data_IF_505823771846
#
_entry.id   IF_505823771846
#
_cell.length_a   1.000
_cell.length_b   1.000
_cell.length_c   1.000
_cell.angle_alpha   90.00
_cell.angle_beta   90.00
_cell.angle_gamma   90.00
#
_symmetry.space_group_name_H-M   'P 1'
#
loop_
_entity.id
_entity.type
_entity.pdbx_description
1 polymer ?
#
# COMPACT_ATOMS: atom_id res chain seq x y z
N UNK A 1 65.63 118.94 -35.00
CA UNK A 1 63.78 119.31 -35.34
C UNK A 1 63.23 118.01 -35.26
N UNK A 2 63.44 116.92 -36.57
CA UNK A 2 62.58 115.40 -36.94
C UNK A 2 62.25 114.49 -35.61
N UNK A 3 63.00 114.74 -34.75
CA UNK A 3 63.26 113.36 -33.65
C UNK A 3 62.05 113.83 -32.64
N UNK A 4 62.00 114.98 -32.25
CA UNK A 4 60.67 115.77 -31.36
C UNK A 4 59.06 115.63 -31.86
N UNK A 5 59.27 115.83 -33.69
CA UNK A 5 58.21 115.77 -34.10
C UNK A 5 57.82 113.96 -34.14
N UNK A 6 58.59 113.03 -35.02
CA UNK A 6 58.73 111.80 -34.54
C UNK A 6 58.21 111.50 -33.38
N UNK A 7 59.03 111.53 -32.33
CA UNK A 7 58.05 111.14 -31.12
C UNK A 7 56.82 111.79 -30.12
N UNK A 8 56.49 112.49 -30.95
CA UNK A 8 55.45 113.35 -30.81
C UNK A 8 54.04 112.59 -31.61
N UNK A 9 54.72 112.20 -32.83
CA UNK A 9 53.35 111.68 -33.73
C UNK A 9 53.29 110.00 -33.27
N UNK A 10 54.51 109.36 -32.37
CA UNK A 10 54.64 107.61 -31.90
C UNK A 10 53.66 107.89 -30.75
N UNK A 11 53.99 109.19 -29.81
CA UNK A 11 53.09 109.60 -28.70
C UNK A 11 51.18 109.65 -29.33
N UNK A 12 50.90 110.12 -29.97
CA UNK A 12 49.69 110.36 -30.55
C UNK A 12 49.04 108.93 -31.00
N UNK A 13 50.59 108.09 -31.73
CA UNK A 13 49.73 107.09 -32.47
C UNK A 13 49.67 105.90 -31.24
N UNK A 14 50.17 105.92 -30.05
CA UNK A 14 49.92 105.49 -28.44
C UNK A 14 48.61 105.54 -28.21
N UNK A 15 48.65 106.96 -28.35
CA UNK A 15 47.23 107.37 -27.52
C UNK A 15 45.73 106.58 -28.51
N UNK A 16 46.07 106.87 -29.63
CA UNK A 16 44.97 106.44 -30.08
C UNK A 16 44.65 105.18 -30.30
N UNK A 17 45.61 104.36 -30.54
CA UNK A 17 45.48 102.60 -30.68
C UNK A 17 45.12 102.37 -28.70
N UNK A 18 45.57 103.52 -27.56
CA UNK A 18 44.74 103.21 -26.59
C UNK A 18 43.60 103.17 -26.55
N UNK A 19 43.00 104.45 -27.06
CA UNK A 19 41.41 104.82 -27.15
C UNK A 19 41.00 103.82 -27.82
N UNK A 20 41.47 103.41 -29.02
CA UNK A 20 40.53 102.29 -30.06
C UNK A 20 40.44 101.26 -28.60
N UNK A 21 41.57 100.52 -28.64
CA UNK A 21 41.47 99.08 -27.56
C UNK A 21 40.79 99.40 -26.81
N UNK A 22 40.39 100.73 -25.72
CA UNK A 22 39.26 100.87 -24.62
C UNK A 22 37.82 100.48 -25.23
N UNK A 23 37.56 101.79 -26.31
CA UNK A 23 36.69 101.70 -27.13
C UNK A 23 35.96 99.89 -27.69
N UNK A 24 37.04 99.25 -28.10
CA UNK A 24 36.70 97.91 -28.73
C UNK A 24 36.42 96.86 -27.24
N UNK A 25 37.46 97.39 -25.79
CA UNK A 25 36.77 96.14 -24.68
C UNK A 25 35.52 96.87 -24.30
N UNK A 26 34.87 97.95 -24.08
CA UNK A 26 34.24 98.70 -23.52
C UNK A 26 32.84 98.04 -24.52
N UNK A 27 33.16 98.32 -26.14
CA UNK A 27 31.84 97.29 -26.61
C UNK A 27 31.20 96.02 -26.38
N UNK A 28 32.74 95.01 -26.12
CA UNK A 28 32.49 93.79 -26.09
C UNK A 28 32.00 93.22 -24.48
N UNK A 29 32.04 94.21 -23.52
CA UNK A 29 32.31 93.90 -22.16
C UNK A 29 31.08 93.40 -21.50
N UNK A 30 29.74 93.36 -22.11
CA UNK A 30 28.66 92.73 -21.93
C UNK A 30 28.83 91.58 -22.35
N UNK A 31 29.29 91.28 -23.67
CA UNK A 31 29.44 89.99 -24.38
C UNK A 31 29.86 88.68 -23.59
N UNK A 32 31.67 89.08 -23.27
CA UNK A 32 32.34 88.56 -22.95
C UNK A 32 32.16 88.64 -21.00
N UNK A 33 31.25 88.89 -20.48
CA UNK A 33 30.29 88.83 -19.09
C UNK A 33 29.38 88.05 -19.66
N UNK A 34 28.67 88.18 -20.48
CA UNK A 34 27.39 87.09 -20.51
C UNK A 34 28.09 85.77 -20.70
N UNK A 35 29.21 85.29 -21.60
CA UNK A 35 29.70 84.19 -22.14
C UNK A 35 30.24 83.71 -20.78
N UNK A 36 31.13 84.33 -19.88
CA UNK A 36 31.76 83.98 -18.82
C UNK A 36 30.43 83.50 -17.24
N UNK A 37 29.37 83.91 -17.58
CA UNK A 37 28.35 83.34 -16.90
C UNK A 37 28.17 82.50 -17.41
N UNK A 38 27.86 82.04 -18.62
CA UNK A 38 27.07 80.66 -19.21
C UNK A 38 28.16 79.89 -18.76
N UNK A 39 29.24 80.09 -19.11
CA UNK A 39 30.57 78.71 -18.81
C UNK A 39 30.58 78.20 -17.53
N UNK A 40 30.29 79.70 -16.58
CA UNK A 40 30.23 79.70 -14.86
C UNK A 40 29.11 78.40 -14.88
N UNK A 41 28.10 78.85 -15.17
CA UNK A 41 26.52 77.71 -15.27
C UNK A 41 26.65 76.59 -15.55
N UNK A 42 27.45 76.32 -17.17
CA UNK A 42 27.86 74.90 -17.60
C UNK A 42 28.29 74.42 -16.95
N UNK A 43 29.36 74.75 -15.79
CA UNK A 43 30.48 74.40 -15.40
C UNK A 43 29.83 73.44 -13.73
N UNK A 44 28.78 74.67 -13.27
CA UNK A 44 28.30 74.22 -11.69
C UNK A 44 27.08 72.99 -12.34
N UNK A 45 26.50 73.23 -13.56
CA UNK A 45 25.78 71.88 -13.85
C UNK A 45 26.67 70.74 -14.14
N UNK A 46 27.50 70.97 -14.89
CA UNK A 46 28.71 69.44 -14.82
C UNK A 46 29.16 68.87 -13.45
N UNK A 47 29.30 69.92 -12.35
CA UNK A 47 29.72 69.85 -11.19
C UNK A 47 28.47 68.61 -10.66
N UNK A 48 27.40 69.22 -10.10
CA UNK A 48 25.76 68.63 -10.12
C UNK A 48 25.92 67.17 -10.26
N UNK A 49 26.01 67.10 -11.56
CA UNK A 49 25.99 65.87 -12.55
C UNK A 49 26.62 65.06 -12.24
N UNK A 50 27.89 65.34 -12.43
CA UNK A 50 29.02 64.48 -11.50
C UNK A 50 29.16 64.19 -10.10
N UNK A 51 28.21 64.91 -9.49
CA UNK A 51 27.64 64.00 -7.56
C UNK A 51 26.64 63.51 -8.16
N UNK A 52 25.69 63.86 -8.85
CA UNK A 52 24.07 63.07 -8.79
C UNK A 52 24.90 61.47 -9.41
N UNK A 53 25.49 60.98 -10.47
CA UNK A 53 25.90 60.21 -11.03
C UNK A 53 26.94 59.02 -10.12
N UNK A 54 27.89 59.86 -9.19
CA UNK A 54 28.25 59.41 -8.09
C UNK A 54 27.81 58.80 -7.09
N UNK A 55 26.44 59.38 -6.40
CA UNK A 55 26.14 58.70 -5.81
C UNK A 55 24.50 57.54 -6.31
N UNK A 56 24.38 57.99 -7.75
CA UNK A 56 23.25 56.60 -8.18
C UNK A 56 24.28 55.87 -8.36
N UNK A 57 25.71 55.94 -8.63
CA UNK A 57 26.40 54.65 -9.20
C UNK A 57 26.20 53.81 -7.38
N UNK A 58 26.65 54.72 -6.21
CA UNK A 58 26.91 53.72 -5.06
C UNK A 58 25.54 53.29 -4.73
N UNK A 59 24.50 54.17 -5.05
CA UNK A 59 23.16 53.69 -4.65
C UNK A 59 22.94 51.94 -4.86
N UNK A 60 22.99 52.44 -6.77
CA UNK A 60 22.95 50.72 -7.55
C UNK A 60 23.51 49.49 -6.92
N UNK A 61 25.16 50.29 -6.22
CA UNK A 61 25.92 48.96 -6.10
C UNK A 61 25.52 48.28 -4.62
N UNK A 62 24.68 48.96 -3.67
CA UNK A 62 24.22 48.81 -2.50
C UNK A 62 23.16 48.10 -3.21
N UNK A 63 22.28 48.25 -3.72
CA UNK A 63 20.75 47.66 -4.62
C UNK A 63 21.19 45.85 -5.16
N UNK A 64 22.51 46.03 -5.64
CA UNK A 64 22.94 45.14 -6.46
C UNK A 64 23.29 43.74 -5.09
N UNK A 65 23.95 44.35 -4.32
CA UNK A 65 24.80 43.95 -3.21
C UNK A 65 23.35 43.19 -2.79
N UNK A 66 22.80 44.09 -1.88
CA UNK A 66 21.45 43.66 -0.87
C UNK A 66 20.40 42.73 -1.83
N UNK A 67 20.27 42.61 -3.09
CA UNK A 67 19.02 41.55 -4.36
C UNK A 67 19.96 40.15 -4.03
N UNK A 68 21.43 40.34 -4.34
CA UNK A 68 22.15 39.60 -4.26
C UNK A 68 22.24 38.72 -3.05
N UNK A 69 22.16 39.05 -1.65
CA UNK A 69 22.42 39.04 -0.56
C UNK A 69 20.52 38.21 -0.44
N UNK A 70 19.39 38.49 -0.48
CA UNK A 70 18.05 38.42 -0.67
C UNK A 70 18.04 37.20 -1.68
N UNK A 71 18.32 36.72 -2.55
CA UNK A 71 18.40 35.85 -3.66
C UNK A 71 19.45 34.38 -2.97
N UNK A 72 20.82 34.98 -2.73
CA UNK A 72 21.10 33.84 -1.50
C UNK A 72 20.60 33.47 -0.33
N UNK A 73 19.42 34.08 0.27
CA UNK A 73 18.94 33.73 1.57
C UNK A 73 18.06 32.98 1.15
N UNK A 74 16.99 33.42 0.04
CA UNK A 74 16.08 32.72 -0.75
C UNK A 74 16.34 31.07 -0.81
N UNK A 75 17.97 31.24 -1.68
CA UNK A 75 18.37 29.72 -2.02
C UNK A 75 18.82 29.00 -0.95
N UNK A 76 19.51 29.66 -0.09
CA UNK A 76 19.91 29.04 1.31
C UNK A 76 18.49 28.21 2.02
N UNK A 77 17.28 28.77 2.41
CA UNK A 77 16.26 28.61 2.79
C UNK A 77 15.86 27.18 1.70
N UNK A 78 15.61 27.03 0.74
CA UNK A 78 15.29 26.16 -0.19
C UNK A 78 15.94 24.79 0.02
N UNK A 79 17.50 25.63 0.05
CA UNK A 79 18.28 24.46 0.22
C UNK A 79 18.20 23.09 2.13
N UNK A 80 18.11 23.88 2.82
CA UNK A 80 17.80 23.43 4.18
C UNK A 80 16.07 22.94 4.24
N UNK A 81 15.47 23.36 3.41
CA UNK A 81 13.45 22.89 2.80
C UNK A 81 14.12 21.88 2.43
N UNK A 82 14.68 20.83 1.12
CA UNK A 82 14.84 20.20 0.34
C UNK A 82 15.72 18.99 1.40
N UNK A 83 16.66 19.59 2.49
CA UNK A 83 17.46 18.30 3.28
C UNK A 83 16.46 18.02 4.59
N UNK A 84 15.71 18.86 5.07
CA UNK A 84 14.46 18.04 6.05
C UNK A 84 13.84 17.29 5.34
N UNK A 85 13.21 17.63 3.85
CA UNK A 85 12.25 16.58 3.02
C UNK A 85 12.97 15.31 2.92
N UNK A 86 14.09 15.50 2.53
CA UNK A 86 14.67 14.29 2.17
C UNK A 86 15.36 13.02 3.37
N UNK A 87 15.43 14.20 4.80
CA UNK A 87 15.61 13.23 5.99
C UNK A 87 14.65 12.83 6.53
N UNK A 88 13.35 13.64 6.38
CA UNK A 88 11.90 12.95 6.51
C UNK A 88 11.74 11.79 6.00
N UNK A 89 11.44 11.98 4.71
CA UNK A 89 11.50 10.69 3.60
C UNK A 89 12.37 9.21 4.34
N UNK A 90 13.42 9.77 4.16
CA UNK A 90 14.47 8.60 4.55
C UNK A 90 14.03 7.89 6.51
N UNK A 91 13.77 8.73 7.49
CA UNK A 91 13.05 8.44 8.18
C UNK A 91 11.88 7.46 8.49
N UNK A 92 11.02 8.05 7.22
CA UNK A 92 9.25 7.86 7.41
C UNK A 92 9.46 6.17 6.40
N UNK A 93 10.56 6.24 5.55
CA UNK A 93 10.90 4.81 5.02
C UNK A 93 11.32 3.47 5.94
N UNK A 94 12.41 4.25 7.08
CA UNK A 94 12.44 3.21 8.19
C UNK A 94 11.61 2.80 8.82
N UNK A 95 10.93 3.71 9.33
CA UNK A 95 10.07 3.42 10.53
C UNK A 95 8.76 2.52 9.40
N UNK A 96 8.40 2.55 8.76
CA UNK A 96 7.65 1.68 7.56
C UNK A 96 8.03 0.39 7.74
N UNK A 97 9.12 0.49 7.33
CA UNK A 97 10.31 -0.89 7.48
C UNK A 97 9.84 -1.65 8.84
N UNK A 98 10.52 -0.84 9.95
CA UNK A 98 10.36 -1.61 11.05
C UNK A 98 8.95 -1.90 11.54
N UNK A 99 7.78 -0.48 11.09
CA UNK A 99 6.62 -1.13 11.85
C UNK A 99 5.95 -2.48 10.70
N UNK A 100 6.43 -2.88 9.60
CA UNK A 100 6.06 -4.27 9.00
C UNK A 100 6.70 -5.23 9.00
N UNK A 101 8.00 -5.14 9.58
CA UNK A 101 8.66 -6.14 10.27
C UNK A 101 7.67 -6.53 11.44
N UNK A 102 7.26 -5.65 12.51
CA UNK A 102 6.70 -5.86 13.95
C UNK A 102 5.20 -6.37 13.75
N UNK A 103 4.63 -5.58 12.60
CA UNK A 103 3.13 -6.61 12.16
C UNK A 103 3.49 -7.63 12.12
N UNK A 104 4.26 -8.29 10.77
CA UNK A 104 4.37 -9.69 10.38
C UNK A 104 4.88 -10.56 11.95
N UNK A 105 5.83 -10.13 12.26
CA UNK A 105 6.05 -10.72 14.28
C UNK A 105 4.79 -11.00 15.12
N UNK A 106 3.92 -9.36 14.79
CA UNK A 106 2.89 -9.70 16.25
C UNK A 106 2.15 -10.82 15.57
N UNK A 107 1.98 -10.99 14.10
CA UNK A 107 0.65 -11.71 13.53
C UNK A 107 0.99 -13.36 13.69
N UNK A 108 2.24 -13.75 13.86
CA UNK A 108 2.92 -14.44 13.68
C UNK A 108 2.64 -15.58 15.00
N UNK A 109 2.86 -14.15 16.20
CA UNK A 109 3.09 -15.09 17.56
C UNK A 109 2.01 -14.94 18.13
N UNK A 110 0.60 -13.78 17.82
CA UNK A 110 0.10 -14.17 18.72
C UNK A 110 -1.02 -13.41 18.42
N UNK A 111 -1.37 -13.78 16.62
CA UNK A 111 -3.10 -14.14 16.18
C UNK A 111 -3.34 -15.41 15.32
N UNK A 112 -2.00 -15.66 14.34
CA UNK A 112 -2.22 -17.13 13.92
C UNK A 112 -1.01 -18.00 14.49
N UNK A 113 -1.32 -18.65 15.69
CA UNK A 113 -0.19 -20.05 15.76
C UNK A 113 -0.49 -21.18 15.16
N UNK A 114 0.41 -21.43 14.04
CA UNK A 114 0.34 -22.70 13.91
C UNK A 114 0.16 -23.93 14.25
N UNK A 115 0.08 -24.05 15.51
CA UNK A 115 0.64 -24.77 16.76
C UNK A 115 -1.16 -25.22 17.19
N UNK A 116 -2.19 -24.02 17.57
CA UNK A 116 -3.57 -23.71 17.65
C UNK A 116 -4.40 -24.21 16.15
N UNK A 117 -3.86 -23.57 15.07
CA UNK A 117 -4.58 -24.17 13.57
C UNK A 117 -4.65 -25.48 13.71
N UNK A 118 -3.45 -26.35 13.80
CA UNK A 118 -3.14 -28.06 13.87
C UNK A 118 -3.30 -28.48 14.68
N UNK A 119 -3.70 -28.16 15.82
CA UNK A 119 -4.61 -28.73 17.12
C UNK A 119 -5.90 -28.84 17.09
N UNK A 120 -6.63 -27.35 16.55
CA UNK A 120 -7.93 -27.43 15.61
C UNK A 120 -8.23 -28.54 14.63
N UNK A 121 -7.42 -28.37 13.57
CA UNK A 121 -7.66 -29.58 12.69
C UNK A 121 -7.80 -30.74 13.41
N UNK A 122 -6.50 -31.12 13.88
CA UNK A 122 -6.18 -32.34 14.40
C UNK A 122 -8.29 -33.08 15.38
N UNK A 123 -8.17 -32.25 16.08
CA UNK A 123 -9.47 -32.75 17.30
C UNK A 123 -10.77 -32.45 16.17
N UNK A 124 -11.04 -31.49 14.86
CA UNK A 124 -11.90 -31.76 14.45
C UNK A 124 -12.51 -33.01 13.52
N UNK A 125 -10.80 -33.25 12.75
CA UNK A 125 -10.61 -34.70 12.42
C UNK A 125 -11.08 -35.63 13.20
N UNK A 126 -10.92 -35.90 14.53
CA UNK A 126 -11.14 -37.04 15.73
C UNK A 126 -12.96 -37.04 16.20
N UNK A 127 -13.29 -35.89 16.00
CA UNK A 127 -14.48 -35.15 16.17
C UNK A 127 -15.59 -36.23 14.83
N UNK A 128 -15.11 -36.19 13.72
CA UNK A 128 -15.78 -36.06 12.38
C UNK A 128 -15.35 -38.15 12.12
N UNK A 129 -14.13 -38.58 12.66
CA UNK A 129 -13.90 -40.06 12.72
C UNK A 129 -15.16 -40.22 14.03
N UNK A 130 -14.47 -40.18 15.10
CA UNK A 130 -16.21 -40.58 15.76
C UNK A 130 -17.32 -40.16 15.81
N UNK A 131 -17.80 -39.41 15.40
CA UNK A 131 -19.06 -38.95 14.92
C UNK A 131 -19.45 -40.62 13.25
N UNK A 132 -18.49 -40.50 12.00
CA UNK A 132 -18.86 -41.51 11.36
C UNK A 132 -19.24 -42.46 12.23
N UNK A 133 -18.05 -43.16 12.91
CA UNK A 133 -18.42 -44.59 14.02
C UNK A 133 -19.36 -44.33 14.49
N UNK A 134 -20.47 -43.29 14.82
CA UNK A 134 -21.65 -43.39 15.59
C UNK A 134 -22.24 -43.60 14.34
N UNK A 135 -22.21 -43.07 13.70
CA UNK A 135 -23.20 -43.38 12.45
C UNK A 135 -22.81 -44.51 11.65
N UNK A 136 -22.33 -45.28 11.99
CA UNK A 136 -22.11 -46.63 11.14
C UNK A 136 -22.55 -47.89 11.99
N UNK A 137 -22.52 -47.30 13.64
CA UNK A 137 -23.01 -48.44 14.63
C UNK A 137 -24.15 -48.24 14.37
N UNK A 138 -24.96 -47.02 14.77
CA UNK A 138 -26.43 -46.76 14.52
C UNK A 138 -27.20 -47.64 13.21
N UNK A 139 -26.63 -47.09 12.10
CA UNK A 139 -26.67 -48.30 10.88
C UNK A 139 -27.16 -49.54 10.85
N UNK A 140 -25.87 -50.11 11.34
CA UNK A 140 -25.62 -51.45 11.82
C UNK A 140 -27.03 -52.36 13.10
N UNK A 141 -27.24 -51.32 13.86
CA UNK A 141 -28.07 -51.48 14.88
C UNK A 141 -29.36 -51.24 14.28
N UNK A 142 -29.90 -50.63 13.16
CA UNK A 142 -30.97 -50.23 12.19
C UNK A 142 -31.59 -51.62 11.60
N UNK A 143 -30.61 -51.69 10.65
CA UNK A 143 -30.58 -52.71 9.81
C UNK A 143 -30.96 -54.49 10.39
N UNK A 144 -30.14 -54.46 11.81
CA UNK A 144 -30.45 -56.06 12.81
C UNK A 144 -31.66 -55.59 13.08
N UNK A 145 -32.29 -54.56 13.63
CA UNK A 145 -33.95 -53.96 13.84
C UNK A 145 -34.64 -54.82 12.42
N UNK A 146 -34.61 -53.84 11.63
CA UNK A 146 -35.21 -54.37 10.24
C UNK A 146 -34.90 -56.09 10.13
N UNK A 147 -34.33 -56.26 9.82
CA UNK A 147 -33.70 -57.51 10.00
C UNK A 147 -34.78 -58.48 10.81
N UNK A 148 -34.88 -58.36 12.11
CA UNK A 148 -35.32 -59.35 13.28
C UNK A 148 -36.58 -58.57 13.13
N UNK A 149 -37.17 -57.70 12.56
CA UNK A 149 -39.01 -57.10 12.31
C UNK A 149 -39.31 -58.34 10.91
N UNK A 150 -38.75 -57.97 10.42
CA UNK A 150 -39.06 -58.90 8.95
C UNK A 150 -38.76 -60.36 8.99
N UNK A 151 -38.04 -60.41 9.92
CA UNK A 151 -37.93 -62.42 10.67
C UNK A 151 -39.18 -62.12 11.18
N UNK A 152 -39.39 -61.35 12.37
CA UNK A 152 -40.54 -61.15 12.80
C UNK A 152 -42.07 -61.85 12.21
N UNK A 153 -42.23 -61.08 10.91
CA UNK A 153 -43.30 -60.38 10.19
C UNK A 153 -43.50 -62.16 9.55
N UNK A 154 -42.40 -62.64 8.88
CA UNK A 154 -42.48 -63.92 8.20
C UNK A 154 -42.96 -64.97 9.07
N UNK A 155 -42.39 -65.07 10.21
CA UNK A 155 -42.94 -66.33 10.95
C UNK A 155 -44.49 -66.04 11.52
N UNK A 156 -44.63 -64.82 12.07
CA UNK A 156 -46.34 -64.09 12.03
C UNK A 156 -47.31 -64.97 11.37
N UNK A 157 -46.80 -64.41 9.63
CA UNK A 157 -47.60 -65.02 8.69
C UNK A 157 -47.09 -66.39 8.36
N UNK A 158 -45.87 -67.33 8.60
CA UNK A 158 -46.02 -69.01 8.53
C UNK A 158 -46.88 -69.41 9.71
N UNK A 159 -46.91 -69.10 10.41
CA UNK A 159 -47.66 -69.27 11.92
C UNK A 159 -49.04 -69.01 11.84
N UNK A 160 -49.72 -68.51 11.12
CA UNK A 160 -51.02 -68.03 10.27
C UNK A 160 -51.57 -68.67 9.68
N UNK A 161 -50.42 -68.75 8.73
CA UNK A 161 -51.12 -69.88 7.51
C UNK A 161 -51.11 -71.50 8.01
N UNK A 162 -50.40 -71.96 8.98
CA UNK A 162 -50.30 -73.32 9.78
C UNK A 162 -51.60 -73.20 10.67
N UNK A 163 -51.92 -72.23 11.36
CA UNK A 163 -52.79 -72.22 12.33
C UNK A 163 -54.30 -72.68 11.06
N UNK A 164 -54.37 -71.71 10.04
CA UNK A 164 -55.41 -72.09 9.21
C UNK A 164 -55.88 -73.03 8.63
N UNK A 165 -54.77 -73.80 8.50
CA UNK A 165 -54.73 -74.63 7.38
C UNK A 165 -54.27 -76.32 8.13
N UNK A 166 -54.42 -76.27 9.42
CA UNK A 166 -54.25 -77.68 9.92
C UNK A 166 -55.36 -78.69 10.07
N UNK A 167 -56.62 -78.25 9.59
CA UNK A 167 -56.99 -79.57 8.99
C UNK A 167 -56.80 -80.19 7.72
N UNK A 168 -56.19 -79.54 7.04
CA UNK A 168 -55.04 -80.38 6.16
C UNK A 168 -54.26 -81.13 6.75
N UNK A 169 -53.70 -81.11 8.08
CA UNK A 169 -52.79 -81.94 8.05
C UNK A 169 -53.24 -82.91 9.43
N UNK A 170 -52.60 -84.46 9.38
CA UNK A 170 -53.09 -85.09 10.76
C UNK A 170 -52.72 -84.55 11.72
N UNK A 171 -53.07 -84.42 12.56
CA UNK A 171 -53.36 -84.45 14.25
C UNK A 171 -52.90 -86.17 14.81
N UNK A 172 -52.87 -86.37 15.75
CA UNK A 172 -52.44 -87.53 16.67
C UNK A 172 -53.91 -88.03 16.82
N UNK A 173 -54.82 -87.10 16.83
CA UNK A 173 -56.31 -87.70 17.44
C UNK A 173 -57.11 -88.13 15.71
N UNK A 174 -56.84 -86.97 14.62
CA UNK A 174 -57.74 -87.07 13.74
C UNK A 174 -56.46 -86.42 12.26
N UNK A 175 -56.83 -87.50 11.35
CA UNK A 175 -55.97 -87.76 10.03
C UNK A 175 -56.75 -86.59 9.34
N UNK A 176 -55.75 -85.67 8.57
CA UNK A 176 -56.33 -84.45 7.85
C UNK A 176 -56.36 -85.22 6.39
N UNK A 177 -56.89 -83.75 5.75
CA UNK A 177 -57.07 -84.16 4.72
C UNK A 177 -56.32 -84.78 3.44
N UNK A 178 -54.91 -84.25 3.59
CA UNK A 178 -53.72 -84.62 2.98
C UNK A 178 -53.22 -86.74 3.44
N UNK A 179 -54.12 -86.97 4.25
CA UNK A 179 -53.67 -88.18 5.24
C UNK A 179 -55.02 -89.21 3.50
N UNK A 180 -54.38 -89.72 2.54
CA UNK A 180 -54.92 -90.50 1.76
C UNK A 180 -55.47 -91.79 2.79
N UNK A 181 -56.55 -92.50 2.98
CA UNK A 181 -56.91 -93.65 3.58
C UNK A 181 -56.57 -94.86 3.02
N UNK A 182 -56.21 -94.78 1.82
CA UNK A 182 -55.38 -96.06 1.13
C UNK A 182 -53.96 -95.88 1.61
N UNK A 183 -53.81 -94.97 2.42
CA UNK A 183 -52.02 -95.61 2.70
C UNK A 183 -52.16 -96.18 3.96
N UNK A 184 -52.83 -96.35 4.80
CA UNK A 184 -52.82 -98.00 5.74
C UNK A 184 -53.52 -98.82 5.34
N UNK A 185 -53.86 -99.15 3.81
CA UNK A 185 -53.97 -100.71 3.31
C UNK A 185 -52.93 -101.02 2.18
N UNK A 186 -52.48 -100.41 1.75
CA UNK A 186 -51.26 -99.83 0.58
C UNK A 186 -49.77 -100.21 0.68
N UNK A 187 -49.72 -99.40 2.62
CA UNK A 187 -48.51 -99.59 3.06
C UNK A 187 -46.98 -98.44 1.87
N UNK A 188 -48.14 -97.64 1.52
CA UNK A 188 -47.38 -96.19 0.39
C UNK A 188 -46.63 -95.08 1.36
N UNK A 189 -45.83 -94.41 0.78
CA UNK A 189 -45.44 -93.43 1.50
C UNK A 189 -46.21 -92.00 1.07
N UNK A 190 -46.57 -91.42 1.95
CA UNK A 190 -47.34 -90.27 2.04
C UNK A 190 -46.61 -88.71 2.15
N UNK A 191 -46.24 -89.15 0.10
CA UNK A 191 -45.10 -87.94 0.00
C UNK A 191 -44.81 -86.69 0.48
N UNK A 192 -46.50 -86.02 0.60
CA UNK A 192 -46.97 -84.55 0.55
C UNK A 192 -46.81 -84.08 2.32
N UNK A 193 -47.70 -85.17 2.75
CA UNK A 193 -47.63 -85.12 4.91
C UNK A 193 -46.21 -85.43 5.14
N UNK A 194 -45.50 -86.29 4.84
CA UNK A 194 -44.18 -86.81 5.27
C UNK A 194 -43.12 -85.22 5.18
N UNK A 195 -43.59 -84.64 3.77
CA UNK A 195 -42.49 -83.54 3.71
C UNK A 195 -42.81 -82.68 4.32
N UNK A 196 -44.16 -81.99 4.99
CA UNK A 196 -44.73 -80.88 5.51
C UNK A 196 -44.19 -81.51 7.36
N UNK A 197 -44.43 -82.54 7.11
CA UNK A 197 -43.79 -83.11 9.16
C UNK A 197 -42.16 -82.93 8.74
N UNK A 198 -41.45 -82.88 7.76
CA UNK A 198 -39.67 -82.98 7.66
C UNK A 198 -39.31 -81.41 8.03
N UNK A 199 -40.37 -80.49 7.20
CA UNK A 199 -40.36 -79.60 7.18
C UNK A 199 -40.58 -78.44 7.91
N UNK A 200 -41.31 -78.97 9.12
CA UNK A 200 -41.11 -79.01 10.49
C UNK A 200 -40.39 -79.28 11.72
N UNK A 201 -40.00 -80.44 11.11
CA UNK A 201 -38.79 -81.05 12.37
C UNK A 201 -37.77 -79.67 12.17
N UNK A 202 -37.11 -79.50 10.93
CA UNK A 202 -36.19 -79.07 10.33
C UNK A 202 -36.14 -77.83 10.30
N UNK A 203 -37.11 -76.93 10.57
CA UNK A 203 -37.44 -75.89 11.04
C UNK A 203 -37.74 -75.87 12.93
N UNK A 204 -38.00 -76.64 13.62
CA UNK A 204 -37.39 -76.99 15.13
C UNK A 204 -36.03 -76.73 15.19
N UNK A 205 -35.75 -77.89 14.23
CA UNK A 205 -33.88 -78.21 15.00
C UNK A 205 -33.04 -76.85 14.20
N UNK A 206 -33.34 -75.58 13.48
CA UNK A 206 -33.02 -74.36 12.92
C UNK A 206 -33.40 -73.52 14.05
N UNK A 207 -34.04 -73.44 15.19
CA UNK A 207 -34.54 -73.02 15.79
C UNK A 207 -33.77 -73.40 17.03
N UNK A 208 -33.74 -74.55 17.40
CA UNK A 208 -33.06 -74.94 18.30
C UNK A 208 -31.68 -75.16 18.51
N UNK A 209 -30.63 -74.61 17.40
CA UNK A 209 -29.68 -74.20 16.89
C UNK A 209 -29.40 -73.04 16.95
N UNK A 210 -30.18 -72.41 16.52
CA UNK A 210 -30.28 -70.61 16.85
C UNK A 210 -30.09 -70.51 18.30
N UNK A 211 -31.08 -71.10 18.86
CA UNK A 211 -31.30 -70.45 20.57
C UNK A 211 -30.24 -71.04 21.43
N UNK A 212 -29.37 -72.37 21.13
CA UNK A 212 -28.11 -72.55 21.36
C UNK A 212 -26.55 -71.86 21.30
N UNK A 213 -26.86 -71.28 19.75
CA UNK A 213 -25.37 -70.43 19.48
C UNK A 213 -25.88 -69.01 20.05
N UNK A 214 -27.08 -68.33 20.53
CA UNK A 214 -26.95 -67.38 21.30
C UNK A 214 -27.09 -67.49 23.03
N UNK A 215 -26.90 -69.11 23.47
CA UNK A 215 -26.44 -69.22 24.48
C UNK A 215 -24.93 -69.72 24.83
N UNK A 216 -24.49 -69.38 23.78
CA UNK A 216 -23.19 -70.11 24.18
C UNK A 216 -22.05 -68.58 24.28
N UNK A 217 -21.22 -69.12 25.86
CA UNK A 217 -20.41 -67.91 26.36
C UNK A 217 -19.66 -67.37 24.94
N UNK A 218 -19.16 -65.98 24.81
CA UNK A 218 -18.12 -65.56 23.79
C UNK A 218 -17.19 -66.12 24.60
N UNK A 219 -15.77 -67.27 24.60
CA UNK A 219 -14.81 -67.00 24.95
C UNK A 219 -13.78 -66.13 23.57
N UNK A 220 -13.71 -64.83 23.90
CA UNK A 220 -13.02 -64.20 23.21
C UNK A 220 -11.50 -65.03 23.00
N UNK A 221 -11.14 -65.22 21.93
CA UNK A 221 -9.65 -65.77 21.59
C UNK A 221 -8.83 -64.71 21.59
N UNK A 222 -7.48 -64.06 22.13
CA UNK A 222 -6.80 -63.24 22.21
C UNK A 222 -6.46 -62.75 20.72
N UNK A 223 -7.14 -62.05 19.96
CA UNK A 223 -6.61 -61.32 18.50
C UNK A 223 -4.81 -61.22 18.88
N UNK A 224 -3.83 -61.77 18.47
CA UNK A 224 -2.69 -61.98 18.47
C UNK A 224 -2.50 -60.93 17.23
N UNK A 225 -2.66 -59.57 17.37
CA UNK A 225 -2.17 -58.63 16.54
C UNK A 225 -0.70 -58.59 15.73
N UNK A 226 -0.73 -59.28 14.42
CA UNK A 226 0.14 -59.48 13.30
C UNK A 226 0.58 -57.99 12.83
N UNK A 227 1.89 -57.68 13.45
CA UNK A 227 2.55 -56.54 13.19
C UNK A 227 2.81 -56.65 12.39
N UNK A 228 2.44 -56.13 10.91
CA UNK A 228 3.18 -55.79 9.91
C UNK A 228 4.34 -54.74 9.88
N UNK A 229 5.12 -55.02 10.66
CA UNK A 229 6.32 -53.72 9.98
C UNK A 229 6.93 -53.21 8.54
N UNK A 230 6.04 -52.33 7.86
CA UNK A 230 6.91 -51.98 6.51
C UNK A 230 8.30 -51.19 7.13
N UNK A 231 8.99 -51.61 6.53
CA UNK A 231 10.16 -50.69 5.93
C UNK A 231 9.83 -50.41 4.78
N UNK A 232 9.25 -49.31 4.39
CA UNK A 232 10.67 -48.12 4.19
C UNK A 232 9.54 -46.61 4.32
N UNK A 233 11.10 -45.68 5.11
CA UNK A 233 10.53 -44.32 5.79
C UNK A 233 10.76 -43.36 4.97
N UNK A 234 9.83 -43.29 3.54
CA UNK A 234 9.46 -42.53 2.52
C UNK A 234 8.18 -41.84 3.20
N UNK A 235 7.74 -41.19 3.46
CA UNK A 235 6.75 -40.23 3.70
C UNK A 235 6.44 -39.06 2.73
N UNK A 236 6.04 -39.69 1.57
CA UNK A 236 5.83 -39.07 0.68
C UNK A 236 3.99 -38.08 0.94
N UNK A 237 3.94 -37.17 1.38
CA UNK A 237 2.76 -36.21 1.43
C UNK A 237 2.00 -36.27 0.04
N UNK A 238 1.75 -37.07 -0.54
CA UNK A 238 1.29 -37.57 -2.22
C UNK A 238 -0.36 -37.37 -1.38
N UNK A 239 -0.74 -36.52 -1.01
CA UNK A 239 -2.43 -35.88 -1.06
C UNK A 239 -2.90 -36.17 -2.35
N UNK A 240 -3.51 -37.60 -2.95
CA UNK A 240 -4.05 -37.34 -3.98
C UNK A 240 -4.71 -36.35 -4.42
N UNK A 241 -4.77 -35.22 -4.78
CA UNK A 241 -5.96 -33.94 -5.15
C UNK A 241 -6.96 -34.82 -6.12
N UNK A 242 -6.68 -35.84 -6.75
CA UNK A 242 -7.81 -36.61 -8.01
C UNK A 242 -9.39 -36.64 -7.12
N UNK A 243 -9.56 -36.38 -6.13
CA UNK A 243 -11.13 -36.33 -5.96
C UNK A 243 -11.24 -35.51 -4.83
N UNK A 244 -11.24 -34.74 -4.79
CA UNK A 244 -12.73 -32.95 -4.52
C UNK A 244 -13.14 -33.37 -5.15
N UNK A 245 -14.64 -34.53 -4.47
CA UNK A 245 -15.92 -34.45 -4.78
C UNK A 245 -16.48 -33.14 -4.29
N UNK A 246 -16.60 -32.14 -5.58
CA UNK A 246 -17.31 -31.19 -5.55
C UNK A 246 -18.84 -31.64 -5.78
N UNK A 247 -19.59 -31.76 -4.82
CA UNK A 247 -20.98 -32.24 -4.52
C UNK A 247 -21.66 -31.32 -5.33
N UNK A 248 -22.18 -31.24 -6.85
CA UNK A 248 -22.91 -30.75 -7.58
C UNK A 248 -24.10 -30.64 -7.25
N UNK A 249 -24.40 -29.75 -6.30
CA UNK A 249 -26.32 -29.67 -6.11
C UNK A 249 -27.11 -29.45 -7.39
N UNK A 250 -28.19 -29.74 -7.29
CA UNK A 250 -29.07 -29.81 -8.21
C UNK A 250 -29.20 -28.21 -9.18
N UNK A 251 -28.61 -27.38 -8.07
CA UNK A 251 -28.58 -25.98 -8.64
C UNK A 251 -27.76 -25.88 -9.18
N UNK A 252 -26.96 -25.96 -10.17
CA UNK A 252 -25.39 -25.94 -10.99
C UNK A 252 -25.22 -24.39 -10.68
N UNK A 253 -23.37 -24.48 -10.92
CA UNK A 253 -22.62 -23.26 -10.34
C UNK A 253 -23.41 -21.92 -10.47
N UNK A 254 -23.60 -21.45 -9.68
CA UNK A 254 -24.36 -19.39 -9.94
C UNK A 254 -22.97 -19.03 -10.68
N UNK A 255 -23.78 -17.64 -11.75
CA UNK A 255 -22.96 -16.93 -12.23
C UNK A 255 -21.68 -16.41 -11.68
N UNK A 256 -21.82 -16.20 -10.18
CA UNK A 256 -20.62 -15.82 -9.03
C UNK A 256 -19.65 -16.80 -9.29
N UNK A 257 -20.08 -18.02 -9.20
CA UNK A 257 -18.80 -19.13 -8.91
C UNK A 257 -18.21 -19.26 -10.20
N UNK A 258 -19.19 -19.23 -11.31
CA UNK A 258 -18.13 -19.12 -12.75
C UNK A 258 -17.16 -18.09 -13.17
N UNK A 259 -17.02 -17.41 -12.71
CA UNK A 259 -16.44 -15.83 -12.64
C UNK A 259 -15.24 -15.93 -11.32
N UNK A 260 -15.71 -16.24 -10.25
CA UNK A 260 -14.80 -16.47 -9.05
C UNK A 260 -13.88 -17.97 -10.00
N UNK A 261 -13.67 -18.81 -10.22
CA UNK A 261 -13.41 -19.87 -10.83
C UNK A 261 -13.04 -19.23 -11.99
N UNK A 262 -13.12 -18.66 -12.90
CA UNK A 262 -12.40 -17.95 -14.55
C UNK A 262 -11.57 -16.83 -13.43
N UNK A 263 -11.85 -16.27 -12.84
CA UNK A 263 -10.69 -15.16 -12.53
C UNK A 263 -9.48 -15.58 -11.58
N UNK A 264 -9.45 -17.29 -10.62
CA UNK A 264 -8.70 -17.64 -10.26
C UNK A 264 -7.93 -18.86 -11.27
N UNK A 265 -8.65 -19.46 -12.28
CA UNK A 265 -7.76 -19.45 -13.47
C UNK A 265 -7.16 -18.39 -14.40
N UNK A 266 -7.65 -17.40 -14.39
CA UNK A 266 -6.43 -16.27 -14.94
C UNK A 266 -5.32 -15.85 -14.13
N UNK A 267 -5.75 -16.21 -13.21
CA UNK A 267 -4.49 -15.29 -12.57
C UNK A 267 -3.61 -16.48 -12.45
N UNK A 268 -3.74 -17.99 -12.28
CA UNK A 268 -2.99 -18.69 -12.54
C UNK A 268 -2.02 -19.14 -13.72
N UNK A 269 -2.95 -18.73 -14.68
CA UNK A 269 -2.63 -18.65 -16.21
C UNK A 269 -1.40 -17.34 -16.31
N UNK A 270 -1.66 -16.30 -15.73
CA UNK A 270 -0.78 -14.88 -15.54
C UNK A 270 0.43 -14.96 -15.09
N UNK A 271 0.57 -16.05 -13.94
CA UNK A 271 1.95 -16.65 -12.99
C UNK A 271 3.02 -17.72 -13.79
N UNK A 272 2.11 -17.71 -15.13
CA UNK A 272 2.84 -18.86 -15.36
C UNK A 272 3.87 -18.09 -16.92
N UNK A 273 3.46 -16.91 -17.16
CA UNK A 273 3.99 -16.26 -18.23
C UNK A 273 4.76 -15.03 -17.64
N UNK A 274 5.03 -14.92 -16.47
CA UNK A 274 6.03 -14.08 -15.71
C UNK A 274 7.55 -14.97 -15.91
N UNK A 275 8.27 -14.73 -16.45
CA UNK A 275 9.57 -14.70 -16.92
C UNK A 275 9.92 -14.89 -15.48
N UNK A 276 10.78 -15.28 -14.66
CA UNK A 276 11.63 -14.95 -13.12
C UNK A 276 12.59 -14.12 -13.90
N UNK A 277 12.18 -12.59 -14.05
CA UNK A 277 13.56 -11.46 -14.03
C UNK A 277 14.12 -11.73 -12.61
N UNK A 278 14.92 -12.06 -12.74
CA UNK A 278 16.17 -12.42 -11.92
C UNK A 278 16.46 -10.84 -11.69
N UNK A 279 15.80 -10.06 -10.45
CA UNK A 279 16.20 -8.83 -9.74
C UNK A 279 17.59 -9.28 -9.22
N UNK A 280 18.85 -9.21 -10.44
CA UNK A 280 19.76 -8.55 -10.06
C UNK A 280 19.63 -7.32 -8.82
N UNK A 281 19.58 -7.77 -8.17
CA UNK A 281 19.89 -6.37 -6.77
C UNK A 281 21.43 -5.50 -6.98
N UNK A 282 20.79 -4.49 -8.14
CA UNK A 282 22.16 -3.61 -8.23
C UNK A 282 22.42 -3.17 -7.28
N UNK A 283 23.73 -3.46 -6.66
CA UNK A 283 24.02 -3.29 -5.43
C UNK A 283 24.62 -2.07 -5.70
N UNK A 284 23.95 -1.13 -5.09
CA UNK A 284 23.89 0.29 -4.46
C UNK A 284 25.27 0.64 -3.89
N UNK A 285 26.23 0.55 -4.89
CA UNK A 285 27.26 1.12 -4.02
C UNK A 285 27.08 2.51 -3.27
N UNK A 286 26.87 2.86 -2.08
CA UNK A 286 26.98 3.89 -1.49
C UNK A 286 28.40 5.12 -1.88
N UNK A 287 27.86 5.75 -2.84
CA UNK A 287 29.15 7.02 -2.69
C UNK A 287 29.78 7.05 -1.69
N UNK A 288 31.03 6.77 -1.52
CA UNK A 288 31.68 6.84 -0.60
C UNK A 288 32.19 8.62 0.12
N UNK A 289 31.17 9.29 -0.07
CA UNK A 289 31.06 10.68 0.96
C UNK A 289 30.60 10.18 2.06
N UNK A 290 30.99 9.72 3.45
CA UNK A 290 31.38 9.51 4.71
C UNK A 290 32.10 11.08 4.85
N UNK A 291 30.79 11.84 5.25
CA UNK A 291 31.02 13.05 5.64
C UNK A 291 30.63 12.68 7.42
N UNK A 292 31.81 11.74 7.80
CA UNK A 292 32.00 12.07 9.43
C UNK A 292 30.94 11.90 10.33
N UNK A 293 30.65 11.14 11.29
CA UNK A 293 29.90 11.12 12.45
C UNK A 293 29.22 12.48 12.81
N UNK A 294 28.03 12.83 12.26
CA UNK A 294 27.26 13.81 13.03
C UNK A 294 26.25 13.53 13.82
N UNK A 295 27.36 12.79 15.12
CA UNK A 295 26.23 12.50 16.50
C UNK A 295 25.25 12.82 16.46
N UNK A 296 24.46 12.13 16.59
CA UNK A 296 22.98 13.17 17.10
C UNK A 296 22.61 13.98 18.52
N UNK A 297 23.45 15.30 18.19
CA UNK A 297 22.99 15.88 19.20
C UNK A 297 21.77 16.24 19.21
N UNK A 298 20.87 16.00 19.95
CA UNK A 298 19.94 16.95 20.76
C UNK A 298 19.89 18.43 20.87
N UNK A 299 20.38 19.29 20.34
CA UNK A 299 21.08 20.51 20.60
C UNK A 299 20.05 21.17 18.77
N UNK A 300 19.54 20.69 18.45
CA UNK A 300 18.60 21.04 17.50
C UNK A 300 16.79 21.73 17.45
N UNK A 301 16.56 21.19 18.99
CA UNK A 301 14.95 21.82 18.77
C UNK A 301 14.54 23.12 19.18
N UNK A 302 15.42 23.77 19.81
CA UNK A 302 15.75 25.21 20.26
C UNK A 302 16.31 26.17 18.80
N UNK A 303 17.33 25.83 18.46
CA UNK A 303 17.49 26.14 16.90
C UNK A 303 16.27 25.97 15.69
N UNK A 304 15.84 25.19 15.80
CA UNK A 304 14.64 24.54 14.79
C UNK A 304 13.57 25.56 15.02
N UNK A 305 13.69 25.82 16.43
CA UNK A 305 12.48 26.82 17.14
C UNK A 305 12.51 28.19 16.40
N UNK A 306 13.99 28.53 16.70
CA UNK A 306 14.47 29.87 16.47
C UNK A 306 14.09 30.06 14.88
N UNK A 307 15.20 29.25 14.56
CA UNK A 307 15.11 29.51 13.09
C UNK A 307 13.22 29.64 12.21
N UNK A 308 12.61 28.44 12.74
CA UNK A 308 11.49 28.57 12.50
C UNK A 308 10.45 29.93 12.75
N UNK A 309 10.54 30.41 14.37
CA UNK A 309 10.31 31.60 14.48
C UNK A 309 10.77 32.81 13.67
N UNK A 310 12.01 32.24 13.33
CA UNK A 310 12.73 33.71 12.65
C UNK A 310 12.17 33.59 11.15
N UNK A 311 12.18 32.22 10.80
CA UNK A 311 10.89 32.53 9.78
C UNK A 311 9.94 32.76 9.37
N UNK A 312 8.68 32.85 10.22
CA UNK A 312 7.53 32.98 10.36
C UNK A 312 7.59 34.30 10.78
N UNK A 313 8.06 35.47 11.64
CA UNK A 313 8.91 37.03 11.86
C UNK A 313 9.18 37.32 10.35
N UNK A 314 10.24 36.42 9.63
CA UNK A 314 10.62 37.03 8.08
C UNK A 314 9.64 36.71 7.26
N UNK A 315 8.68 35.70 6.93
CA UNK A 315 7.35 35.65 6.16
C UNK A 315 6.67 36.95 6.29
N UNK A 316 6.22 37.35 7.81
CA UNK A 316 5.16 38.57 7.68
C UNK A 316 6.30 39.53 7.76
N UNK A 317 7.66 39.75 7.76
CA UNK A 317 8.25 40.92 7.37
C UNK A 317 8.59 41.08 5.83
N UNK A 318 8.61 39.70 5.01
CA UNK A 318 8.56 40.07 3.29
C UNK A 318 7.05 40.18 3.05
N UNK A 319 6.18 40.03 3.30
CA UNK A 319 4.94 40.54 3.07
C UNK A 319 5.04 42.42 2.81
N UNK A 320 5.73 42.62 3.55
CA UNK A 320 6.26 44.38 4.06
C UNK A 320 6.98 44.95 2.95
N UNK A 321 8.34 43.66 3.04
CA UNK A 321 9.49 44.16 2.07
C UNK A 321 9.16 43.77 0.25
N UNK A 322 8.06 44.46 -0.60
CA UNK A 322 7.87 44.80 -1.75
C UNK A 322 9.23 45.57 -2.41
N UNK A 323 10.40 45.23 -2.55
CA UNK A 323 11.34 46.56 -2.91
C UNK A 323 10.67 46.48 -4.11
N UNK A 324 10.58 47.81 -3.64
CA UNK A 324 9.63 48.60 -5.26
C UNK A 324 10.71 48.39 -6.68
N UNK A 325 10.12 47.84 -7.78
CA UNK A 325 10.23 46.98 -8.73
C UNK A 325 11.59 48.59 -9.56
N UNK A 326 11.68 49.47 -9.29
CA UNK A 326 12.39 50.60 -9.91
C UNK A 326 13.29 50.69 -8.83
N UNK A 327 14.72 50.95 -9.78
CA UNK A 327 15.78 51.46 -8.51
C UNK A 327 15.51 52.82 -7.95
N UNK A 328 15.78 53.18 -6.49
CA UNK A 328 15.82 54.56 -5.96
C UNK A 328 16.89 54.95 -6.67
N UNK A 329 16.18 56.14 -7.63
CA UNK A 329 17.00 57.04 -8.18
C UNK A 329 16.84 58.33 -7.30
N UNK A 330 18.33 59.02 -6.90
CA UNK A 330 18.08 60.23 -6.47
C UNK A 330 17.60 61.44 -7.79
N UNK A 331 16.46 61.39 -8.29
CA UNK A 331 16.12 62.36 -8.81
C UNK A 331 16.95 63.82 -8.47
N UNK A 332 17.09 64.70 -9.27
CA UNK A 332 17.77 65.75 -9.08
C UNK A 332 16.75 67.02 -8.32
N UNK A 333 16.79 67.46 -7.52
CA UNK A 333 16.14 68.51 -7.48
C UNK A 333 15.14 69.07 -8.49
N UNK A 334 13.67 69.10 -8.37
CA UNK A 334 13.20 69.58 -9.53
C UNK A 334 13.39 71.16 -9.83
N UNK A 335 13.90 71.24 -10.76
CA UNK A 335 14.86 72.42 -11.61
C UNK A 335 14.04 73.51 -10.62
N UNK A 336 14.28 74.17 -10.26
CA UNK A 336 14.08 75.76 -9.48
C UNK A 336 15.19 75.92 -11.00
N UNK A 337 13.96 76.48 -12.17
CA UNK A 337 14.30 77.36 -13.23
C UNK A 337 15.25 78.31 -12.41
N UNK A 338 16.76 78.28 -12.03
CA UNK A 338 17.03 79.72 -12.37
C UNK A 338 16.79 80.41 -13.26
N UNK A 339 15.57 81.05 -13.52
CA UNK A 339 15.08 82.22 -14.36
C UNK A 339 16.17 82.76 -13.83
N UNK A 340 17.48 83.25 -14.24
CA UNK A 340 17.86 84.53 -14.53
C UNK A 340 16.54 85.54 -14.73
N UNK A 341 16.68 86.35 -13.53
CA UNK A 341 15.64 87.53 -13.90
C UNK A 341 15.73 88.51 -15.08
N UNK A 342 13.89 88.62 -15.60
CA UNK A 342 14.63 89.11 -16.81
C UNK A 342 15.34 90.23 -16.76
N UNK A 343 16.70 90.31 -17.84
CA UNK A 343 17.52 91.33 -17.90
C UNK A 343 16.52 92.65 -17.92
N UNK A 344 16.77 93.79 -17.26
CA UNK A 344 16.53 95.02 -17.03
C UNK A 344 16.74 95.57 -18.56
N UNK A 345 15.65 96.06 -19.03
CA UNK A 345 16.05 96.77 -20.44
C UNK A 345 17.25 98.11 -19.88
N UNK A 346 17.84 97.59 -21.08
CA UNK A 346 19.02 98.41 -21.95
C UNK A 346 18.46 99.78 -21.71
N UNK A 347 18.56 100.57 -20.86
CA UNK A 347 18.43 101.96 -21.02
C UNK A 347 18.46 102.35 -22.22
N UNK A 348 17.23 103.38 -22.50
CA UNK A 348 17.30 104.68 -23.47
C UNK A 348 17.47 105.63 -22.81
#
# INVERSE_FOLDING_TARGET
MTDAADARAKIEDIIDTFVRLTEDAEAHRLEEWKMSIIIQCAWRRKLVDFRIKKWNRAALDIQRVYRGHVARMSFWMKQVEATIQKRMSFINAKATLIQKIYRGFYCRKYVHSFYDRKHFIAAALDAGRGMKRNVQEYNLGMREKEQDATIKIVRSCIRSFWLTNHHLISTKSRNGLFYSPYIAVLKGLNDVEDRIVETRKEEERIKAKSEATQKAPMTRKPNRGRRRRRRDGSVTWAVDVTSFVTTEGPYGPTAYERRRTEEKAARLLDVGQQSFRNVVRSRWKPSDVLVNGCTMRMQSEWRRKEILRALEHRKKSTMYLRVAPRPFFISPPKQRRFTCGPVPPLGS
#
